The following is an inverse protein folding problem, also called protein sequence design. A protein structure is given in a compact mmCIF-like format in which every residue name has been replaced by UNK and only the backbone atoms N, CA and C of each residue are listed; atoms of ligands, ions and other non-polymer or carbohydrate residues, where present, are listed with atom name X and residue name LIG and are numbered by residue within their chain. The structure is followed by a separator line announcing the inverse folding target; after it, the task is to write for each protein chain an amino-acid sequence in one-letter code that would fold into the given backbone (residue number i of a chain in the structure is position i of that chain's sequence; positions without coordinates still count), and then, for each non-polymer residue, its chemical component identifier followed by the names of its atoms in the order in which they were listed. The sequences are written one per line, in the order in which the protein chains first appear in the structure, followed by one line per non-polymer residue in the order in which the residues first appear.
data_IF_796521667783
#
_entry.id   IF_796521667783
#
_cell.length_a   1.000
_cell.length_b   1.000
_cell.length_c   1.000
_cell.angle_alpha   90.00
_cell.angle_beta   90.00
_cell.angle_gamma   90.00
#
_symmetry.space_group_name_H-M   'P 1'
#
loop_
_entity.id
_entity.type
_entity.pdbx_description
1 polymer ?
#
# COMPACT_ATOMS: atom_id res chain seq x y z
N UNK A 1 4.47 -11.98 -75.85
CA UNK A 1 4.17 -11.42 -74.52
C UNK A 1 2.37 -12.10 -73.79
N UNK A 2 3.73 -13.18 -72.97
CA UNK A 2 2.99 -13.86 -71.82
C UNK A 2 3.30 -14.00 -71.04
N UNK A 3 4.12 -13.28 -70.59
CA UNK A 3 4.64 -13.18 -68.86
C UNK A 3 4.63 -12.26 -67.94
N UNK A 4 3.76 -11.38 -68.48
CA UNK A 4 3.28 -10.30 -68.03
C UNK A 4 1.87 -10.51 -66.61
N UNK A 5 1.21 -10.94 -67.85
CA UNK A 5 -0.33 -11.33 -67.34
C UNK A 5 -0.19 -12.56 -66.26
N UNK A 6 0.87 -13.26 -66.04
CA UNK A 6 0.98 -14.39 -64.93
C UNK A 6 1.05 -13.28 -63.56
N UNK A 7 2.57 -12.41 -63.45
CA UNK A 7 2.57 -11.86 -62.74
C UNK A 7 1.59 -10.86 -61.71
N UNK A 8 0.64 -10.64 -62.85
CA UNK A 8 -0.65 -9.56 -62.31
C UNK A 8 -1.14 -10.18 -61.33
N UNK A 9 -1.17 -11.68 -62.32
CA UNK A 9 -2.68 -12.93 -61.43
C UNK A 9 -1.78 -13.14 -60.12
N UNK A 10 -0.53 -13.36 -60.40
CA UNK A 10 -0.19 -13.64 -58.59
C UNK A 10 -0.44 -12.41 -57.66
N UNK A 11 0.15 -11.11 -58.17
CA UNK A 11 0.30 -9.84 -57.52
C UNK A 11 -1.07 -9.65 -56.65
N UNK A 12 -2.20 -9.71 -57.65
CA UNK A 12 -3.72 -9.74 -57.75
C UNK A 12 -4.09 -10.87 -56.35
N UNK A 13 -3.29 -11.95 -56.40
CA UNK A 13 -4.10 -12.84 -55.41
C UNK A 13 -3.54 -12.92 -54.04
N UNK A 14 -2.02 -12.24 -54.26
CA UNK A 14 -1.36 -12.07 -52.91
C UNK A 14 -1.80 -10.61 -52.16
N UNK A 15 -2.36 -9.38 -53.00
CA UNK A 15 -2.77 -8.81 -52.01
C UNK A 15 -4.67 -8.73 -51.56
N UNK A 16 -4.94 -9.88 -52.44
CA UNK A 16 -6.19 -10.55 -52.23
C UNK A 16 -6.47 -10.85 -50.70
N UNK A 17 -5.15 -12.11 -50.73
CA UNK A 17 -5.07 -12.78 -49.30
C UNK A 17 -4.65 -12.16 -48.00
N UNK A 18 -3.50 -10.63 -48.67
CA UNK A 18 -3.61 -10.04 -47.54
C UNK A 18 -4.81 -9.01 -46.97
N UNK A 19 -5.83 -8.67 -48.13
CA UNK A 19 -6.99 -8.27 -47.21
C UNK A 19 -7.96 -8.65 -46.83
N UNK A 20 -8.36 -9.93 -47.13
CA UNK A 20 -8.75 -11.23 -46.75
C UNK A 20 -8.51 -11.09 -45.29
N UNK A 21 -7.29 -11.49 -45.19
CA UNK A 21 -6.60 -11.60 -43.62
C UNK A 21 -6.68 -10.56 -42.81
N UNK A 22 -6.60 -9.43 -43.27
CA UNK A 22 -6.60 -8.13 -42.46
C UNK A 22 -7.96 -7.95 -42.00
N UNK A 23 -9.07 -7.93 -43.23
CA UNK A 23 -10.56 -8.14 -42.64
C UNK A 23 -11.20 -9.10 -41.85
N UNK A 24 -10.43 -9.99 -41.95
CA UNK A 24 -10.82 -10.94 -40.93
C UNK A 24 -10.05 -10.80 -39.27
N UNK A 25 -8.92 -10.61 -39.13
CA UNK A 25 -8.46 -9.67 -38.28
C UNK A 25 -9.40 -8.06 -37.43
N UNK A 26 -9.91 -7.63 -38.41
CA UNK A 26 -10.77 -6.75 -37.97
C UNK A 26 -12.55 -7.34 -38.19
N UNK A 27 -12.71 -8.30 -38.62
CA UNK A 27 -13.81 -9.05 -38.10
C UNK A 27 -13.96 -10.04 -36.92
N UNK A 28 -12.66 -10.07 -36.35
CA UNK A 28 -12.81 -10.81 -34.87
C UNK A 28 -13.57 -9.92 -33.97
N UNK A 29 -15.04 -10.09 -33.89
CA UNK A 29 -16.14 -9.26 -33.40
C UNK A 29 -15.73 -8.90 -31.99
N UNK A 30 -16.45 -7.68 -30.94
CA UNK A 30 -16.29 -7.29 -29.62
C UNK A 30 -16.71 -8.18 -28.49
N UNK A 31 -16.75 -9.55 -29.18
CA UNK A 31 -16.73 -10.65 -27.75
C UNK A 31 -15.27 -11.08 -27.42
N UNK A 32 -14.22 -10.52 -27.41
CA UNK A 32 -13.03 -10.44 -26.95
C UNK A 32 -12.47 -9.19 -26.11
N UNK A 33 -13.61 -7.81 -25.87
CA UNK A 33 -13.23 -7.81 -24.44
C UNK A 33 -13.27 -8.33 -23.49
N UNK A 34 -12.09 -8.92 -23.43
CA UNK A 34 -12.24 -9.90 -22.20
C UNK A 34 -12.48 -8.51 -20.94
N UNK A 35 -13.46 -8.54 -20.39
CA UNK A 35 -13.29 -7.65 -19.05
C UNK A 35 -12.17 -7.56 -18.10
N UNK A 36 -11.46 -6.07 -18.78
CA UNK A 36 -10.41 -5.98 -18.10
C UNK A 36 -10.72 -5.25 -17.01
N UNK A 37 -11.45 -5.37 -16.18
CA UNK A 37 -12.04 -5.67 -14.99
C UNK A 37 -10.60 -5.25 -14.22
N UNK A 38 -9.95 -3.95 -14.18
CA UNK A 38 -8.87 -3.66 -12.94
C UNK A 38 -8.84 -4.79 -12.29
N UNK A 39 -7.87 -5.30 -12.25
CA UNK A 39 -7.52 -6.41 -11.31
C UNK A 39 -7.90 -5.80 -9.96
N UNK A 40 -9.14 -6.26 -8.85
CA UNK A 40 -9.33 -6.47 -7.69
C UNK A 40 -8.05 -6.22 -6.57
N UNK A 41 -7.92 -5.15 -6.04
CA UNK A 41 -7.13 -4.51 -4.72
C UNK A 41 -6.85 -5.99 -4.14
N UNK A 42 -5.35 -6.46 -4.04
CA UNK A 42 -4.86 -7.40 -3.61
C UNK A 42 -3.90 -7.21 -1.82
N UNK A 43 -4.34 -7.83 -1.07
CA UNK A 43 -3.67 -7.97 0.30
C UNK A 43 -2.07 -7.90 -0.18
N UNK A 44 -1.92 -9.05 -0.66
CA UNK A 44 0.01 -9.42 -1.00
C UNK A 44 -0.10 -9.87 -2.43
N UNK A 45 0.92 -9.67 -3.43
CA UNK A 45 1.27 -10.31 -4.31
C UNK A 45 1.45 -11.77 -4.37
N UNK A 46 0.75 -12.79 -5.26
CA UNK A 46 1.27 -13.90 -5.19
C UNK A 46 2.41 -14.59 -4.89
N UNK A 47 3.71 -13.76 -5.47
CA UNK A 47 4.77 -14.15 -4.86
C UNK A 47 5.18 -14.31 -3.19
N UNK A 48 4.64 -13.39 -2.94
CA UNK A 48 4.67 -12.89 -1.10
C UNK A 48 4.12 -13.75 -0.07
N UNK A 49 4.63 -14.97 -0.46
CA UNK A 49 4.45 -16.93 0.24
C UNK A 49 5.09 -16.44 1.57
N UNK A 50 4.63 -16.59 3.00
CA UNK A 50 5.02 -16.73 4.57
C UNK A 50 7.03 -17.58 4.31
N UNK A 51 6.97 -18.52 3.48
CA UNK A 51 8.59 -19.05 3.19
C UNK A 51 9.11 -17.60 2.60
N UNK A 52 8.72 -17.06 1.56
CA UNK A 52 9.48 -16.36 0.76
C UNK A 52 9.65 -14.41 1.93
N UNK A 53 8.42 -14.44 2.20
CA UNK A 53 8.62 -13.37 3.56
C UNK A 53 9.61 -13.85 4.90
N UNK A 54 9.83 -14.77 5.10
CA UNK A 54 10.75 -15.09 6.10
C UNK A 54 11.92 -14.69 6.20
N UNK A 55 12.82 -14.46 5.33
CA UNK A 55 14.17 -13.61 5.01
C UNK A 55 13.91 -12.65 5.49
N UNK A 56 12.97 -11.75 4.92
CA UNK A 56 12.58 -9.82 4.42
C UNK A 56 12.26 -9.51 5.84
N UNK A 57 11.73 -10.71 6.69
CA UNK A 57 10.72 -9.96 8.22
C UNK A 57 12.16 -10.39 8.82
N UNK A 58 13.03 -11.27 8.90
CA UNK A 58 13.92 -11.39 9.71
C UNK A 58 15.24 -10.23 9.69
N UNK A 59 15.11 -9.67 8.59
CA UNK A 59 16.56 -8.36 8.34
C UNK A 59 15.53 -6.94 8.55
N UNK A 60 14.57 -6.70 8.04
CA UNK A 60 13.65 -5.59 8.67
C UNK A 60 13.58 -5.85 10.46
N UNK A 61 13.70 -6.82 10.80
CA UNK A 61 13.49 -6.59 12.68
C UNK A 61 12.53 -5.62 13.27
N UNK A 62 11.26 -6.16 12.73
CA UNK A 62 10.20 -5.04 12.98
C UNK A 62 9.76 -4.92 14.48
N UNK A 63 9.38 -4.03 15.21
CA UNK A 63 8.33 -4.43 16.39
C UNK A 63 6.90 -4.74 16.24
N UNK A 64 6.75 -5.52 17.20
CA UNK A 64 5.31 -6.73 16.68
C UNK A 64 4.37 -5.59 16.57
N UNK A 65 3.26 -5.52 16.11
CA UNK A 65 2.20 -4.70 15.60
C UNK A 65 1.34 -4.53 17.45
N UNK A 66 0.90 -3.41 17.57
CA UNK A 66 0.27 -3.59 19.01
C UNK A 66 -0.64 -4.55 19.39
N UNK A 67 -0.38 -5.16 20.11
CA UNK A 67 -1.40 -6.16 21.05
C UNK A 67 -3.59 -4.83 20.85
N UNK A 68 -4.52 -5.96 21.01
CA UNK A 68 -5.58 -5.00 21.44
C UNK A 68 -5.54 -4.99 22.71
N UNK A 69 -6.03 -3.42 22.65
CA UNK A 69 -6.91 -2.80 24.09
C UNK A 69 -8.13 -3.16 24.38
N UNK A 70 -7.93 -2.84 25.41
CA UNK A 70 -9.77 -3.17 26.48
C UNK A 70 -10.62 -2.43 25.83
N UNK A 71 -10.30 -0.84 24.82
CA UNK A 71 -11.51 -0.19 24.20
C UNK A 71 -11.75 -0.62 23.27
N UNK A 72 -13.11 -0.23 22.77
CA UNK A 72 -13.38 -0.35 21.35
C UNK A 72 -12.81 -0.01 19.97
N UNK A 73 -11.58 1.34 20.46
CA UNK A 73 -10.66 1.64 19.47
C UNK A 73 -11.79 2.29 18.42
N UNK A 74 -10.81 3.00 17.44
CA UNK A 74 -11.37 4.30 16.51
C UNK A 74 -13.03 3.32 15.78
N UNK A 75 -13.79 3.98 15.64
CA UNK A 75 -15.07 3.46 15.33
C UNK A 75 -15.16 3.18 13.94
N UNK A 76 -14.76 4.26 13.43
CA UNK A 76 -14.25 4.08 11.69
C UNK A 76 -13.70 2.60 11.46
N UNK A 77 -12.47 2.42 12.04
CA UNK A 77 -11.77 0.99 12.19
C UNK A 77 -12.35 -0.10 12.61
N UNK A 78 -13.54 -0.43 12.75
CA UNK A 78 -14.03 -1.56 13.44
C UNK A 78 -14.27 -2.29 12.14
N UNK A 79 -14.01 -3.69 12.05
CA UNK A 79 -14.16 -4.77 11.14
C UNK A 79 -13.14 -4.45 10.09
N UNK A 80 -12.16 -3.61 10.21
CA UNK A 80 -10.69 -3.51 9.34
C UNK A 80 -9.56 -4.54 9.85
N UNK A 81 -9.56 -5.70 9.32
CA UNK A 81 -8.64 -6.58 9.73
C UNK A 81 -7.73 -6.38 8.68
N UNK A 82 -6.14 -6.51 9.39
CA UNK A 82 -4.63 -6.07 8.19
C UNK A 82 -3.72 -7.38 8.86
N UNK A 83 -2.66 -7.88 7.92
CA UNK A 83 -2.02 -8.60 8.77
C UNK A 83 -0.77 -7.71 9.42
N UNK A 84 0.00 -8.25 10.12
CA UNK A 84 1.19 -7.42 10.77
C UNK A 84 2.60 -7.85 9.75
N UNK A 85 3.14 -7.29 9.17
CA UNK A 85 4.27 -7.38 8.88
C UNK A 85 5.38 -7.74 9.25
N UNK A 86 5.78 -7.78 10.67
CA UNK A 86 6.77 -8.21 11.29
C UNK A 86 6.31 -9.73 11.36
N UNK A 87 5.42 -10.57 11.78
CA UNK A 87 5.05 -11.86 11.82
C UNK A 87 4.15 -12.48 11.20
N UNK A 88 3.41 -11.84 9.82
CA UNK A 88 1.94 -12.77 9.64
C UNK A 88 0.93 -12.92 9.98
N UNK A 89 0.95 -12.32 11.60
CA UNK A 89 -0.48 -12.17 12.26
C UNK A 89 -1.78 -11.42 12.00
N UNK A 90 -2.95 -11.81 12.29
CA UNK A 90 -3.80 -11.09 11.69
C UNK A 90 -4.24 -9.71 12.94
N UNK A 91 -4.61 -8.61 12.64
CA UNK A 91 -4.64 -7.53 13.21
C UNK A 91 -6.00 -6.85 12.96
N UNK A 92 -7.19 -6.99 13.96
CA UNK A 92 -8.30 -6.11 14.73
C UNK A 92 -7.87 -5.04 14.39
N UNK A 93 -7.50 -3.33 13.35
CA UNK A 93 -6.79 -2.54 13.35
C UNK A 93 -7.49 -1.90 14.66
N UNK A 94 -9.06 -1.97 14.95
CA UNK A 94 -9.31 -0.97 16.12
C UNK A 94 -9.49 -1.14 17.33
N UNK A 95 -8.97 -2.80 17.46
CA UNK A 95 -8.92 -3.18 18.86
C UNK A 95 -7.07 -2.58 18.86
N UNK A 96 -6.44 -3.37 18.18
CA UNK A 96 -4.91 -3.12 18.22
C UNK A 96 -4.68 -1.55 17.97
N UNK A 97 -5.50 -0.44 18.45
CA UNK A 97 -5.45 1.21 18.30
C UNK A 97 -6.04 1.57 19.60
N UNK A 98 -7.04 0.88 20.29
CA UNK A 98 -7.91 0.87 21.16
C UNK A 98 -7.47 1.65 22.25
N UNK A 99 -7.50 2.30 23.16
CA UNK A 99 -6.91 3.15 24.41
C UNK A 99 -5.69 3.76 24.18
N UNK A 100 -5.17 4.12 23.54
CA UNK A 100 -4.06 4.99 23.01
C UNK A 100 -4.45 5.89 21.96
N UNK A 101 -3.38 7.10 22.70
CA UNK A 101 -2.77 8.37 21.81
C UNK A 101 -1.91 7.55 20.63
N UNK A 102 -2.06 7.70 19.32
CA UNK A 102 -1.36 7.06 17.74
C UNK A 102 -1.58 8.10 16.90
N UNK A 103 -0.20 7.89 16.23
CA UNK A 103 0.28 8.56 15.19
C UNK A 103 0.36 7.36 13.62
N UNK A 104 -0.78 7.77 13.52
CA UNK A 104 -0.91 6.55 12.27
C UNK A 104 -0.08 6.97 11.28
N UNK A 105 1.03 6.61 10.10
CA UNK A 105 2.27 7.09 9.53
C UNK A 105 1.45 5.89 7.60
N UNK A 106 0.93 6.53 6.56
CA UNK A 106 0.50 5.88 5.69
C UNK A 106 1.71 5.64 4.46
N UNK A 107 2.46 4.70 4.06
CA UNK A 107 3.24 4.97 3.31
C UNK A 107 2.94 3.62 2.05
N UNK A 108 4.67 3.86 1.29
CA UNK A 108 4.69 3.01 0.20
C UNK A 108 6.25 2.72 0.09
N UNK A 109 6.51 1.36 -0.07
CA UNK A 109 8.02 1.37 -0.67
C UNK A 109 8.69 1.95 -1.40
N UNK A 110 7.59 2.74 -2.77
CA UNK A 110 8.26 3.32 -3.63
C UNK A 110 7.87 4.97 -3.83
N UNK A 111 7.52 5.04 -2.71
CA UNK A 111 7.25 6.96 -2.41
C UNK A 111 8.22 7.25 -1.18
N UNK A 112 9.36 7.93 -2.40
CA UNK A 112 10.81 8.72 -2.05
C UNK A 112 10.14 9.73 -0.87
N UNK A 113 9.34 10.36 -0.85
CA UNK A 113 9.18 11.66 0.35
C UNK A 113 8.87 10.49 1.93
N UNK A 114 8.27 9.34 1.49
CA UNK A 114 7.56 8.43 2.25
C UNK A 114 8.82 7.72 3.19
N UNK A 115 10.11 7.34 2.16
CA UNK A 115 11.20 6.88 3.02
C UNK A 115 11.96 7.96 3.67
N UNK A 116 12.21 9.09 3.39
CA UNK A 116 12.94 10.10 4.10
C UNK A 116 11.89 10.32 5.38
N UNK A 117 10.64 9.90 5.67
CA UNK A 117 10.29 10.82 6.77
C UNK A 117 10.11 9.40 8.03
N UNK A 118 10.37 8.56 7.03
CA UNK A 118 10.02 6.93 8.25
C UNK A 118 11.30 6.85 9.48
N UNK A 119 12.45 7.60 8.89
CA UNK A 119 13.32 7.64 10.25
C UNK A 119 13.39 8.86 11.44
N UNK A 120 12.60 10.08 10.89
CA UNK A 120 11.81 10.92 11.62
C UNK A 120 10.83 10.42 12.54
N UNK A 121 9.67 8.98 12.06
CA UNK A 121 8.30 8.95 13.19
C UNK A 121 9.25 7.84 13.62
N UNK A 122 10.22 7.00 13.56
CA UNK A 122 11.06 5.87 14.45
C UNK A 122 11.61 7.12 15.74
N UNK A 123 12.29 8.30 15.52
CA UNK A 123 13.33 9.16 15.66
C UNK A 123 12.29 9.88 17.01
N UNK A 124 10.91 10.07 16.46
CA UNK A 124 9.50 10.59 17.24
C UNK A 124 9.17 9.81 18.50
N UNK A 125 8.84 8.06 18.04
CA UNK A 125 8.42 7.41 18.70
C UNK A 125 9.39 7.46 20.19
N UNK A 126 10.49 7.26 19.86
CA UNK A 126 11.88 7.13 20.79
C UNK A 126 11.41 7.72 21.66
N UNK A 127 11.22 9.09 21.51
CA UNK A 127 10.92 10.37 22.33
C UNK A 127 9.80 10.13 23.13
N UNK A 128 8.80 9.85 22.47
CA UNK A 128 7.20 10.36 22.94
C UNK A 128 7.78 8.69 23.83
N UNK A 129 7.91 8.05 24.03
CA UNK A 129 7.60 6.66 24.52
C UNK A 129 6.34 6.03 24.35
N UNK A 130 5.99 5.61 25.07
CA UNK A 130 4.48 5.28 25.40
C UNK A 130 3.68 5.66 25.71
N UNK A 131 3.80 7.47 25.60
CA UNK A 131 2.91 8.71 25.62
C UNK A 131 1.72 8.35 24.36
N UNK A 132 2.94 8.39 23.01
CA UNK A 132 2.17 7.81 21.59
C UNK A 132 2.37 6.53 21.24
N UNK A 133 1.84 6.11 20.29
CA UNK A 133 2.12 4.81 19.80
C UNK A 133 2.52 5.39 18.48
N UNK A 134 3.20 5.21 17.67
CA UNK A 134 3.65 5.26 16.63
C UNK A 134 3.55 4.21 15.80
N UNK A 135 2.42 3.72 14.37
CA UNK A 135 2.40 2.73 13.72
C UNK A 135 2.22 2.85 12.30
N UNK A 136 3.23 2.68 11.62
CA UNK A 136 3.36 2.74 10.21
C UNK A 136 2.03 1.44 9.43
N UNK A 137 1.71 2.19 8.05
CA UNK A 137 0.82 1.39 7.10
C UNK A 137 1.30 1.77 6.10
N UNK A 138 1.56 0.29 5.66
CA UNK A 138 2.17 0.32 4.11
C UNK A 138 0.82 -0.25 3.02
N UNK A 139 0.90 0.65 2.36
CA UNK A 139 -0.30 0.63 1.03
C UNK A 139 -0.15 -0.07 0.19
N UNK A 140 0.62 -0.97 -0.21
CA UNK A 140 0.94 -1.66 -1.46
C UNK A 140 0.74 -3.16 -1.23
N UNK A 141 0.63 -3.92 -2.31
CA UNK A 141 0.40 -5.08 -2.26
C UNK A 141 1.85 -6.27 -1.86
N UNK A 142 2.94 -5.35 -2.33
CA UNK A 142 4.16 -6.04 -2.37
C UNK A 142 4.82 -5.60 -0.91
N UNK A 143 4.55 -6.67 0.31
CA UNK A 143 4.92 -6.25 1.31
C UNK A 143 6.64 -7.02 1.57
N UNK A 144 7.27 -8.14 0.78
CA UNK A 144 8.43 -8.10 0.34
C UNK A 144 9.73 -6.75 -0.03
N UNK A 145 8.60 -5.92 -0.52
CA UNK A 145 9.68 -4.36 -0.84
C UNK A 145 9.41 -3.68 0.51
N UNK A 146 8.61 -3.58 0.77
CA UNK A 146 8.10 -2.91 2.19
C UNK A 146 9.46 -3.24 3.32
N UNK A 147 9.26 -4.71 3.63
CA UNK A 147 10.40 -4.79 4.27
C UNK A 147 11.70 -4.49 3.96
N UNK A 148 12.33 -4.66 3.25
CA UNK A 148 13.22 -4.81 2.38
C UNK A 148 13.51 -2.92 2.58
N UNK A 149 12.49 -2.26 2.06
CA UNK A 149 12.55 -0.68 2.40
C UNK A 149 12.83 -0.58 3.80
N UNK A 150 12.18 -0.92 4.65
CA UNK A 150 12.45 -0.88 5.95
C UNK A 150 13.69 -1.06 6.98
N UNK A 151 14.00 -2.41 6.20
CA UNK A 151 15.64 -2.70 6.46
C UNK A 151 16.83 -1.93 5.95
N UNK A 152 16.49 -1.56 4.92
CA UNK A 152 17.46 -0.39 4.43
C UNK A 152 17.49 1.07 4.72
N UNK A 153 16.62 1.05 5.44
CA UNK A 153 16.23 2.71 6.42
C UNK A 153 16.65 2.42 7.90
N UNK A 154 16.95 1.17 8.62
CA UNK A 154 17.09 1.33 9.60
C UNK A 154 16.22 1.16 10.81
N UNK A 155 14.60 1.38 9.86
CA UNK A 155 13.67 1.63 10.54
C UNK A 155 12.61 0.59 11.43
N UNK A 156 12.58 0.28 12.63
CA UNK A 156 11.99 -0.99 13.57
C UNK A 156 10.29 -0.80 13.72
N UNK A 157 9.68 0.25 13.30
CA UNK A 157 8.38 0.37 13.45
C UNK A 157 7.75 -0.64 13.49
N UNK A 158 5.89 -0.57 14.40
CA UNK A 158 5.39 -0.95 13.69
C UNK A 158 4.58 -1.23 12.53
N UNK A 159 4.48 -2.13 11.46
CA UNK A 159 4.07 -1.97 10.34
C UNK A 159 2.65 -2.96 10.24
N UNK A 160 1.76 -2.38 9.54
CA UNK A 160 0.64 -3.07 9.23
C UNK A 160 0.43 -3.20 7.78
N UNK A 161 0.38 -4.39 7.30
CA UNK A 161 -0.12 -4.44 5.58
C UNK A 161 -1.08 -4.25 5.33
N UNK A 162 -1.50 -3.51 4.97
CA UNK A 162 -2.83 -2.95 3.99
C UNK A 162 -2.78 -2.53 2.43
N UNK A 163 -2.75 -3.75 1.70
CA UNK A 163 -2.49 -3.73 0.36
C UNK A 163 -3.90 -3.15 -0.51
N UNK A 164 -4.66 -3.64 0.55
CA UNK A 164 -6.34 -2.66 -0.11
C UNK A 164 -6.38 -1.58 0.00
N UNK A 165 -5.97 -1.11 1.05
CA UNK A 165 -5.86 0.68 1.56
C UNK A 165 -7.38 0.44 2.15
N UNK A 166 -7.92 -0.56 3.03
CA UNK A 166 -8.97 -1.04 3.81
C UNK A 166 -8.68 0.08 5.26
N UNK A 167 -7.47 0.72 5.57
CA UNK A 167 -7.70 2.14 6.66
C UNK A 167 -7.95 3.11 5.96
N UNK A 168 -7.09 3.64 5.15
CA UNK A 168 -7.07 4.65 4.02
C UNK A 168 -8.65 5.24 3.85
N UNK A 169 -9.43 3.99 3.27
CA UNK A 169 -11.22 4.22 2.96
C UNK A 169 -11.44 4.02 4.13
N UNK A 170 -11.47 3.24 5.33
CA UNK A 170 -12.37 3.23 6.21
C UNK A 170 -12.13 4.90 7.38
N UNK A 171 -11.07 5.59 7.35
CA UNK A 171 -10.81 6.55 7.74
C UNK A 171 -11.08 8.24 6.47
N UNK A 172 -11.47 7.59 5.43
CA UNK A 172 -11.70 8.30 4.05
C UNK A 172 -10.87 9.30 4.12
N UNK A 173 -9.59 8.94 4.16
CA UNK A 173 -8.43 9.70 4.25
C UNK A 173 -8.44 10.11 2.46
N UNK A 174 -7.70 11.50 1.82
CA UNK A 174 -7.41 11.55 0.54
C UNK A 174 -6.31 10.75 0.01
N UNK A 175 -6.09 10.76 -1.46
CA UNK A 175 -5.34 9.84 -2.21
C UNK A 175 -3.65 10.32 -1.96
N UNK A 176 -3.19 10.55 -0.80
CA UNK A 176 -2.01 11.01 -0.91
C UNK A 176 -0.96 9.93 0.03
N UNK A 177 0.38 10.32 -0.49
CA UNK A 177 1.46 9.80 -0.09
C UNK A 177 2.50 10.68 0.58
N UNK A 178 3.00 10.73 1.74
CA UNK A 178 2.66 10.35 2.98
C UNK A 178 1.46 11.06 3.61
N UNK A 179 0.24 10.23 4.72
CA UNK A 179 -0.19 11.05 5.07
C UNK A 179 -0.10 10.00 6.38
N UNK A 180 -0.60 11.35 7.66
CA UNK A 180 -0.41 10.99 9.29
C UNK A 180 -1.68 11.32 9.69
N UNK A 181 -1.86 10.34 10.15
CA UNK A 181 -3.56 10.48 11.17
C UNK A 181 -3.26 10.23 12.45
N UNK A 182 -3.62 11.28 13.42
CA UNK A 182 -3.18 11.50 14.64
C UNK A 182 -4.60 11.32 15.66
N UNK A 183 -4.68 10.09 16.32
CA UNK A 183 -5.89 9.44 16.85
C UNK A 183 -5.53 9.47 18.73
N UNK A 184 -7.14 10.37 18.76
CA UNK A 184 -6.67 10.53 20.60
C UNK A 184 -7.13 9.26 21.42
N UNK A 185 -6.60 9.15 22.48
CA UNK A 185 -7.16 7.29 23.18
C UNK A 185 -8.35 7.18 23.33
N UNK A 186 -9.56 7.77 22.83
CA UNK A 186 -10.74 7.72 22.87
C UNK A 186 -10.98 7.05 21.57
N UNK A 187 -9.99 7.16 20.41
CA UNK A 187 -9.97 6.63 18.95
C UNK A 187 -10.82 7.56 18.24
N UNK A 188 -11.05 8.56 18.61
CA UNK A 188 -11.32 9.76 17.61
C UNK A 188 -10.65 10.54 16.71
N UNK A 189 -10.65 10.82 15.48
CA UNK A 189 -9.46 11.62 14.62
C UNK A 189 -9.49 13.18 14.87
N UNK A 190 -8.29 12.80 15.65
CA UNK A 190 -7.86 14.50 15.53
C UNK A 190 -7.11 15.14 14.93
N UNK A 191 -6.27 14.51 14.09
CA UNK A 191 -6.05 15.42 12.61
C UNK A 191 -5.85 14.29 11.78
N UNK A 192 -6.15 15.12 10.32
CA UNK A 192 -5.36 14.05 9.07
C UNK A 192 -3.96 15.25 8.60
N UNK A 193 -2.72 15.11 8.46
CA UNK A 193 -1.82 15.68 7.87
C UNK A 193 -1.17 14.98 6.07
N UNK A 194 -1.79 15.55 5.68
CA UNK A 194 -1.21 14.62 4.24
C UNK A 194 0.04 15.44 3.50
N UNK A 195 1.13 15.55 4.49
CA UNK A 195 2.11 16.01 3.86
C UNK A 195 3.20 15.58 4.40
N UNK A 196 4.59 15.54 3.85
CA UNK A 196 5.88 14.84 5.14
C UNK A 196 6.13 15.48 6.09
N UNK A 197 6.81 15.09 6.99
CA UNK A 197 7.99 15.25 7.98
C UNK A 197 9.27 15.30 7.56
N UNK A 198 9.51 15.87 8.01
CA UNK A 198 11.44 16.18 7.86
C UNK A 198 12.12 15.80 9.22
N UNK A 199 11.45 16.35 10.28
CA UNK A 199 12.35 15.84 11.84
C UNK A 199 11.33 15.30 12.58
N UNK A 200 11.45 14.54 14.03
CA UNK A 200 10.96 14.30 14.88
C UNK A 200 10.06 15.53 15.53
N UNK A 201 11.21 16.61 15.71
CA UNK A 201 10.06 17.76 16.07
C UNK A 201 9.26 18.63 15.25
N UNK A 202 9.25 18.30 14.01
CA UNK A 202 8.01 18.73 13.53
C UNK A 202 7.04 17.95 13.83
N UNK A 203 6.95 17.02 13.78
CA UNK A 203 6.08 15.81 14.15
C UNK A 203 5.71 15.70 15.20
N UNK A 204 6.44 16.08 16.34
CA UNK A 204 6.63 16.62 18.01
C UNK A 204 5.43 17.73 17.79
N UNK A 205 5.69 18.86 17.31
CA UNK A 205 4.53 20.31 17.25
C UNK A 205 3.41 19.97 16.14
N UNK A 206 3.29 18.75 15.68
CA UNK A 206 2.34 18.54 14.56
C UNK A 206 1.24 18.18 15.61
N UNK A 207 1.82 16.96 16.23
CA UNK A 207 1.14 15.70 17.06
C UNK A 207 0.58 16.80 18.33
N UNK A 208 1.11 17.44 18.99
CA UNK A 208 0.89 18.57 20.56
C UNK A 208 -0.20 19.47 19.68
N UNK A 209 0.15 20.40 18.33
CA UNK A 209 -1.44 21.07 17.67
C UNK A 209 -2.69 19.96 17.53
N UNK A 210 -2.08 18.93 17.28
CA UNK A 210 -3.53 18.11 17.01
C UNK A 210 -4.18 17.78 18.17
N UNK A 211 -3.73 17.45 19.09
CA UNK A 211 -4.25 17.07 20.37
C UNK A 211 -4.92 18.16 21.16
N UNK A 212 -4.41 19.34 21.13
CA UNK A 212 -5.42 20.50 21.98
C UNK A 212 -6.28 20.79 21.27
#
# INVERSE_FOLDING_TARGET
MRTSTRWTLAVLAVLGALTLAFALELSGGPDRAGDASAPAPRTHRDADTPEALAGPRQRADLLPCPADGPGAGPEQLRGVVVECAADGSQVDVARALADRTVVLNLWAYWCGPCAEELPAMQSYQRRAGDAVSVVTVHQDENEAAALVRMAELGVHLPVLQDGRRSIAGALRLPNVMPATVVLRKDGSVASVLPRPFTSADEIDAAVESALR
#
